data_IF_788885851279
#
_entry.id   IF_788885851279
#
_cell.length_a   1.000
_cell.length_b   1.000
_cell.length_c   1.000
_cell.angle_alpha   90.00
_cell.angle_beta   90.00
_cell.angle_gamma   90.00
#
_symmetry.space_group_name_H-M   'P 1'
#
loop_
_entity.id
_entity.type
_entity.pdbx_description
1 polymer ?
#
# COMPACT_ATOMS: atom_id res chain seq x y z
N UNK A 1 14.76 -25.71 15.93
CA UNK A 1 13.71 -24.93 15.89
C UNK A 1 13.78 -24.58 14.36
N UNK A 2 12.64 -24.95 13.92
CA UNK A 2 12.83 -24.32 12.25
C UNK A 2 12.97 -23.14 11.96
N UNK A 3 14.21 -23.19 11.19
CA UNK A 3 14.08 -21.80 10.48
C UNK A 3 12.68 -20.99 9.53
N UNK A 4 12.31 -19.57 10.21
CA UNK A 4 11.26 -19.41 9.35
C UNK A 4 11.54 -17.77 8.82
N UNK A 5 10.90 -17.56 7.71
CA UNK A 5 10.88 -16.71 7.35
C UNK A 5 9.09 -15.72 7.41
N UNK A 6 9.19 -14.26 7.94
CA UNK A 6 8.05 -14.10 7.82
C UNK A 6 7.92 -12.96 6.67
N UNK A 7 6.99 -13.26 6.27
CA UNK A 7 6.78 -12.63 4.64
C UNK A 7 5.13 -11.90 4.25
N UNK A 8 5.48 -10.24 4.71
CA UNK A 8 4.47 -9.28 4.72
C UNK A 8 4.38 -8.88 3.28
N UNK A 9 3.74 -9.86 2.46
CA UNK A 9 3.72 -9.06 0.94
C UNK A 9 2.48 -8.20 1.01
N UNK A 10 2.79 -7.39 1.18
CA UNK A 10 1.69 -6.20 0.91
C UNK A 10 1.74 -5.29 -0.17
N UNK A 11 0.42 -4.38 -0.31
CA UNK A 11 0.25 -3.96 -1.83
C UNK A 11 1.08 -2.76 -2.52
N UNK A 12 1.37 -2.29 -1.00
CA UNK A 12 2.51 -1.14 -1.68
C UNK A 12 4.00 -1.60 -1.18
N UNK A 13 4.09 -2.13 -0.03
CA UNK A 13 5.49 -2.12 0.71
C UNK A 13 5.39 -3.87 0.64
N UNK A 14 6.44 -4.51 0.67
CA UNK A 14 6.69 -6.02 1.09
C UNK A 14 8.28 -6.35 1.79
N UNK A 15 7.99 -6.78 3.05
CA UNK A 15 8.63 -6.78 3.94
C UNK A 15 9.00 -8.33 4.24
N UNK A 16 10.39 -8.63 4.57
CA UNK A 16 10.70 -9.94 5.13
C UNK A 16 11.26 -9.91 6.30
N UNK A 17 11.14 -10.59 7.02
CA UNK A 17 11.74 -11.02 8.67
C UNK A 17 12.04 -12.75 9.35
N UNK A 18 13.19 -12.31 10.01
CA UNK A 18 13.96 -13.75 10.29
C UNK A 18 13.66 -13.60 11.85
N UNK A 19 13.19 -14.34 12.88
CA UNK A 19 13.58 -15.03 14.25
C UNK A 19 14.70 -15.78 14.13
N UNK A 20 15.18 -15.24 15.31
CA UNK A 20 16.65 -15.82 15.69
C UNK A 20 16.73 -15.89 17.54
N UNK A 21 15.88 -16.83 17.80
CA UNK A 21 16.12 -17.22 19.29
C UNK A 21 15.34 -16.16 19.85
N UNK A 22 13.74 -15.82 19.39
CA UNK A 22 13.04 -15.09 20.26
C UNK A 22 13.40 -13.08 19.42
N UNK A 23 14.20 -13.13 19.06
CA UNK A 23 14.15 -11.65 18.29
C UNK A 23 14.54 -11.82 16.94
N UNK A 24 14.00 -10.39 16.62
CA UNK A 24 13.47 -10.70 14.53
C UNK A 24 14.81 -9.42 14.01
N UNK A 25 14.67 -9.81 12.84
CA UNK A 25 15.42 -8.97 12.18
C UNK A 25 14.72 -8.67 10.56
N UNK A 26 14.63 -7.54 10.29
CA UNK A 26 14.25 -7.41 8.23
C UNK A 26 15.50 -7.82 7.41
N UNK A 27 14.81 -8.25 6.82
CA UNK A 27 16.24 -9.07 5.59
C UNK A 27 16.11 -7.51 4.76
N UNK A 28 17.74 -6.69 5.10
CA UNK A 28 18.07 -5.73 4.01
C UNK A 28 18.55 -6.40 2.67
N UNK A 29 17.44 -5.55 1.53
CA UNK A 29 17.89 -5.26 0.28
C UNK A 29 18.44 -4.49 -0.30
N UNK A 30 19.69 -4.53 -1.00
CA UNK A 30 20.39 -3.80 -1.64
C UNK A 30 20.13 -3.74 -3.50
N UNK A 31 19.80 -2.32 -3.91
CA UNK A 31 19.69 -2.21 -5.34
C UNK A 31 20.50 -1.14 -5.87
N UNK A 32 20.11 -0.62 -6.98
CA UNK A 32 20.51 0.73 -7.56
C UNK A 32 20.19 1.87 -6.65
N UNK A 33 18.99 1.42 -6.08
CA UNK A 33 18.72 3.17 -5.39
C UNK A 33 18.74 3.12 -4.01
N UNK A 34 19.84 2.10 -3.58
CA UNK A 34 20.47 1.66 -1.94
C UNK A 34 20.31 0.58 -1.16
N UNK A 35 19.91 0.74 -0.22
CA UNK A 35 19.80 -0.09 0.76
C UNK A 35 18.59 -0.18 1.48
N UNK A 36 17.50 -1.14 1.18
CA UNK A 36 15.87 -0.52 2.26
C UNK A 36 15.68 -2.06 3.14
N UNK A 37 15.26 -2.15 4.09
CA UNK A 37 14.47 -3.19 4.84
C UNK A 37 13.29 -3.42 4.30
N UNK A 38 12.52 -2.52 3.41
CA UNK A 38 11.14 -2.89 2.78
C UNK A 38 11.36 -2.31 1.60
N UNK A 39 10.47 -2.83 0.64
CA UNK A 39 10.59 -3.05 -1.00
C UNK A 39 9.33 -2.60 -1.13
N UNK A 40 9.16 -1.75 -2.19
CA UNK A 40 8.26 -1.16 -2.88
C UNK A 40 7.31 -2.57 -3.70
N UNK A 41 6.30 -2.73 -3.43
CA UNK A 41 5.63 -3.45 -4.43
C UNK A 41 5.05 -3.54 -5.96
N UNK A 42 6.70 -3.54 -6.65
CA UNK A 42 6.40 -2.83 -8.09
C UNK A 42 7.50 -3.69 -8.58
N UNK A 43 7.17 -3.82 -9.83
CA UNK A 43 8.47 -4.60 -11.08
C UNK A 43 8.41 -3.95 -12.40
N UNK A 44 9.25 -3.83 -12.94
CA UNK A 44 10.00 -2.99 -14.43
C UNK A 44 10.14 -4.14 -14.91
N UNK A 45 9.61 -3.96 -16.38
CA UNK A 45 10.78 -4.84 -17.15
C UNK A 45 11.11 -4.33 -18.40
N UNK A 46 12.01 -4.25 -18.67
CA UNK A 46 12.43 -3.51 -19.73
C UNK A 46 13.52 -5.05 -21.33
N UNK A 47 13.36 -4.33 -22.07
CA UNK A 47 14.07 -5.58 -22.73
C UNK A 47 15.18 -4.95 -23.06
N UNK A 48 16.40 -6.02 -22.39
CA UNK A 48 17.68 -6.05 -22.93
C UNK A 48 18.53 -6.34 -23.72
N UNK A 49 19.03 -5.02 -24.58
CA UNK A 49 19.95 -4.91 -25.69
C UNK A 49 20.33 -5.71 -25.93
N UNK A 50 21.68 -5.93 -24.78
CA UNK A 50 22.85 -6.51 -24.35
C UNK A 50 23.02 -7.92 -24.02
N UNK A 51 21.78 -8.35 -23.34
CA UNK A 51 21.27 -9.94 -23.44
C UNK A 51 20.47 -10.61 -24.34
N UNK A 52 20.81 -9.95 -25.57
CA UNK A 52 19.33 -11.22 -26.48
C UNK A 52 18.31 -10.33 -26.96
N UNK A 53 17.50 -10.67 -27.97
CA UNK A 53 15.79 -10.19 -28.33
C UNK A 53 14.86 -10.20 -27.45
N UNK A 54 15.11 -11.51 -26.34
CA UNK A 54 14.39 -12.28 -25.38
C UNK A 54 14.52 -12.21 -24.33
N UNK A 55 15.77 -11.14 -23.63
CA UNK A 55 15.83 -11.07 -22.50
C UNK A 55 15.57 -9.90 -22.00
N UNK A 56 14.75 -9.85 -20.15
CA UNK A 56 14.02 -8.92 -20.27
C UNK A 56 15.37 -8.22 -18.47
N UNK A 57 15.46 -6.86 -18.91
CA UNK A 57 15.91 -6.49 -17.69
C UNK A 57 15.09 -6.16 -17.03
N UNK A 58 15.16 -7.04 -15.51
CA UNK A 58 13.29 -6.76 -14.40
C UNK A 58 14.30 -5.87 -13.33
N UNK A 59 13.79 -5.14 -12.84
CA UNK A 59 13.87 -4.49 -11.66
C UNK A 59 12.80 -4.98 -10.80
N UNK A 60 12.81 -4.46 -9.15
CA UNK A 60 11.75 -4.27 -8.35
C UNK A 60 11.99 -3.25 -7.24
N UNK A 61 10.59 -3.23 -6.49
CA UNK A 61 10.81 -1.74 -5.69
C UNK A 61 11.06 -0.36 -6.26
N UNK A 62 12.03 0.09 -5.35
CA UNK A 62 12.84 1.70 -5.96
C UNK A 62 13.30 1.64 -7.37
N UNK A 63 14.12 0.77 -7.58
CA UNK A 63 14.64 0.52 -8.78
C UNK A 63 13.91 0.27 -10.15
N UNK A 64 12.85 -0.50 -9.75
CA UNK A 64 11.88 -0.67 -11.03
C UNK A 64 11.14 0.74 -11.16
N UNK A 65 10.60 1.50 -9.99
CA UNK A 65 10.23 2.88 -9.93
C UNK A 65 11.50 4.09 -10.72
N UNK A 66 12.22 3.92 -10.40
CA UNK A 66 13.53 4.52 -11.12
C UNK A 66 13.71 4.07 -12.99
N UNK A 67 14.04 2.61 -12.71
CA UNK A 67 13.46 2.30 -14.39
C UNK A 67 12.84 2.38 -15.30
N UNK A 68 11.38 2.69 -14.55
CA UNK A 68 10.30 3.63 -15.06
C UNK A 68 10.00 4.44 -15.58
N UNK A 69 10.84 5.66 -14.93
CA UNK A 69 10.68 6.95 -14.93
C UNK A 69 11.91 7.36 -16.11
N UNK A 70 13.32 6.42 -15.79
CA UNK A 70 14.17 6.93 -16.51
C UNK A 70 13.88 6.31 -18.07
N UNK A 71 13.02 5.63 -18.79
CA UNK A 71 13.13 4.89 -19.78
C UNK A 71 11.19 4.99 -20.05
N UNK A 72 10.73 6.02 -20.28
CA UNK A 72 9.45 6.49 -19.94
C UNK A 72 8.93 5.60 -21.50
N UNK A 73 8.02 4.64 -22.02
CA UNK A 73 7.64 3.88 -23.04
C UNK A 73 8.18 2.49 -23.36
N UNK A 74 9.42 2.86 -22.45
CA UNK A 74 10.35 1.33 -23.50
C UNK A 74 9.97 0.19 -22.09
N UNK A 75 9.62 0.70 -20.84
CA UNK A 75 9.47 0.14 -19.59
C UNK A 75 8.33 -0.35 -19.67
N UNK A 76 7.63 -1.54 -19.03
CA UNK A 76 5.99 -1.91 -18.66
C UNK A 76 6.37 -2.08 -17.13
N UNK A 77 5.89 -1.25 -16.56
CA UNK A 77 5.66 -0.63 -15.72
C UNK A 77 4.51 -1.49 -14.35
N UNK A 78 5.04 -2.45 -13.67
CA UNK A 78 3.88 -2.96 -13.09
C UNK A 78 3.71 -2.61 -11.26
N UNK A 79 2.82 -2.44 -10.35
CA UNK A 79 2.71 -2.00 -8.79
C UNK A 79 1.64 -2.75 -8.56
N UNK A 80 1.11 -2.62 -7.20
CA UNK A 80 0.24 -2.95 -6.35
C UNK A 80 -0.33 -4.21 -7.22
N UNK A 81 0.47 -5.19 -6.69
CA UNK A 81 0.23 -6.70 -7.89
C UNK A 81 -0.62 -7.27 -6.82
N UNK A 82 -0.40 -7.09 -5.72
CA UNK A 82 -1.69 -8.01 -4.48
C UNK A 82 -3.16 -8.07 -4.44
N UNK A 83 -3.52 -6.23 -5.11
CA UNK A 83 -4.78 -6.30 -5.73
C UNK A 83 -5.36 -7.86 -6.38
N UNK A 84 -4.70 -7.52 -7.38
CA UNK A 84 -5.56 -9.08 -8.49
C UNK A 84 -4.89 -10.43 -7.53
N UNK A 85 -4.31 -10.43 -6.52
CA UNK A 85 -4.27 -12.00 -6.15
C UNK A 85 -5.70 -12.78 -5.57
N UNK A 86 -6.64 -12.18 -5.17
CA UNK A 86 -7.87 -12.63 -5.30
C UNK A 86 -8.94 -12.24 -5.82
N UNK A 87 -8.30 -11.76 -7.60
CA UNK A 87 -9.10 -11.24 -8.18
C UNK A 87 -9.82 -12.56 -9.60
N UNK A 88 -10.64 -13.21 -9.42
CA UNK A 88 -10.82 -14.26 -10.66
C UNK A 88 -11.04 -13.12 -12.23
N UNK A 89 -11.19 -12.10 -11.98
CA UNK A 89 -11.02 -11.49 -13.31
C UNK A 89 -9.87 -10.96 -13.88
N UNK A 90 -9.02 -10.91 -12.90
CA UNK A 90 -7.41 -11.26 -13.26
C UNK A 90 -6.82 -12.59 -13.87
N UNK A 91 -7.18 -12.53 -15.73
CA UNK A 91 -6.47 -13.82 -16.06
C UNK A 91 -5.15 -13.04 -16.71
N UNK A 92 -4.03 -12.21 -15.89
CA UNK A 92 -2.29 -12.30 -15.81
C UNK A 92 -2.74 -10.98 -17.51
N UNK A 93 -1.58 -10.55 -17.20
CA UNK A 93 -0.95 -9.35 -18.36
C UNK A 93 -0.21 -9.90 -19.43
N UNK A 94 0.03 -9.28 -20.36
CA UNK A 94 1.43 -9.57 -21.40
C UNK A 94 2.17 -8.36 -21.38
N UNK A 95 3.64 -9.02 -21.00
CA UNK A 95 4.73 -8.36 -21.22
C UNK A 95 5.33 -8.72 -22.22
N UNK A 96 5.24 -8.11 -23.08
CA UNK A 96 6.46 -8.00 -24.07
C UNK A 96 6.64 -9.72 -25.11
N UNK A 97 4.73 -9.80 -25.26
CA UNK A 97 4.44 -10.78 -25.99
C UNK A 97 4.39 -12.24 -25.26
N UNK A 98 4.55 -11.91 -23.50
CA UNK A 98 4.18 -13.18 -22.95
C UNK A 98 3.47 -13.17 -21.91
N UNK A 99 2.65 -14.00 -21.49
CA UNK A 99 1.50 -13.82 -20.49
C UNK A 99 2.03 -14.59 -19.15
N UNK A 100 1.67 -13.35 -18.40
CA UNK A 100 2.25 -13.92 -16.91
C UNK A 100 1.00 -13.50 -16.03
N UNK A 101 0.38 -14.61 -15.15
CA UNK A 101 -0.25 -14.54 -14.48
C UNK A 101 -0.13 -14.18 -13.13
N UNK A 102 -0.57 -13.96 -12.01
CA UNK A 102 -0.32 -13.40 -10.19
C UNK A 102 0.55 -14.09 -9.91
N UNK A 103 0.50 -15.26 -9.78
CA UNK A 103 1.45 -16.32 -9.70
C UNK A 103 2.94 -16.06 -10.22
N UNK A 104 3.20 -16.00 -11.54
CA UNK A 104 4.52 -15.31 -12.48
C UNK A 104 4.61 -14.31 -11.88
N UNK A 105 4.13 -13.28 -11.51
CA UNK A 105 4.65 -11.66 -11.29
C UNK A 105 5.25 -11.67 -9.41
N UNK A 106 4.54 -12.57 -8.54
CA UNK A 106 5.09 -12.89 -7.23
C UNK A 106 6.23 -13.66 -7.60
N UNK A 107 6.59 -14.49 -8.25
CA UNK A 107 7.54 -15.67 -8.04
C UNK A 107 9.00 -14.88 -8.55
N UNK A 108 8.83 -13.58 -9.63
CA UNK A 108 9.56 -12.85 -10.07
C UNK A 108 10.60 -11.96 -9.26
N UNK A 109 8.77 -11.20 -8.71
CA UNK A 109 9.01 -10.51 -7.62
C UNK A 109 10.33 -10.48 -6.28
N UNK A 110 9.83 -11.80 -5.60
CA UNK A 110 10.55 -12.48 -4.66
C UNK A 110 11.65 -13.20 -5.16
N UNK A 111 12.06 -13.66 -6.37
CA UNK A 111 13.42 -14.43 -7.06
C UNK A 111 14.25 -12.78 -7.13
N UNK A 112 13.81 -11.34 -7.37
CA UNK A 112 14.49 -10.32 -7.43
C UNK A 112 14.89 -9.97 -5.78
N UNK A 113 14.01 -10.05 -5.24
CA UNK A 113 14.54 -9.74 -3.58
C UNK A 113 15.55 -11.08 -3.12
N UNK A 114 15.19 -11.77 -3.66
CA UNK A 114 16.30 -12.87 -3.33
C UNK A 114 17.95 -12.07 -4.13
N UNK A 115 18.01 -12.01 -5.31
CA UNK A 115 19.09 -11.14 -5.79
C UNK A 115 19.30 -10.16 -5.15
N UNK A 116 18.17 -9.00 -4.42
CA UNK A 116 18.76 -7.79 -3.86
C UNK A 116 19.27 -8.13 -1.86
N UNK A 117 19.27 -9.15 -1.97
CA UNK A 117 19.57 -10.14 -0.41
C UNK A 117 20.82 -10.25 -1.00
N UNK A 118 21.59 -11.21 -1.76
CA UNK A 118 22.62 -11.54 -2.07
C UNK A 118 22.94 -12.72 -0.92
N UNK A 119 24.13 -12.88 -1.20
CA UNK A 119 24.59 -13.51 0.29
C UNK A 119 23.95 -13.38 1.96
N UNK A 120 22.73 -13.01 1.98
CA UNK A 120 21.80 -12.01 2.96
C UNK A 120 20.78 -12.97 3.10
N UNK A 121 19.95 -13.51 1.61
CA UNK A 121 19.16 -14.48 1.73
C UNK A 121 19.57 -15.93 2.45
N UNK A 122 18.53 -16.40 3.47
CA UNK A 122 18.92 -17.50 3.89
C UNK A 122 19.04 -19.02 3.23
N UNK A 123 20.32 -19.53 3.20
CA UNK A 123 20.79 -21.00 2.45
C UNK A 123 19.59 -22.00 2.95
N UNK A 124 19.31 -22.33 4.25
CA UNK A 124 18.84 -23.47 4.86
C UNK A 124 17.17 -23.20 5.37
N UNK A 125 16.55 -21.94 4.48
CA UNK A 125 15.41 -21.84 5.27
C UNK A 125 13.84 -22.26 4.24
N UNK A 126 13.54 -23.29 4.83
CA UNK A 126 12.19 -24.19 4.02
C UNK A 126 10.54 -23.58 4.54
N UNK A 127 10.68 -23.41 5.42
CA UNK A 127 9.69 -22.63 6.02
C UNK A 127 8.92 -21.36 5.79
N UNK A 128 7.94 -20.61 5.09
CA UNK A 128 7.34 -19.25 5.21
C UNK A 128 6.19 -19.06 5.58
N UNK A 129 5.92 -18.09 6.42
CA UNK A 129 5.39 -17.63 7.06
C UNK A 129 4.08 -16.21 6.39
N UNK A 130 3.11 -16.54 5.82
CA UNK A 130 2.91 -15.08 4.85
C UNK A 130 1.72 -14.67 5.96
N UNK A 131 1.90 -13.22 5.32
CA UNK A 131 0.19 -12.69 6.10
C UNK A 131 -0.57 -12.46 4.78
N UNK A 132 -1.91 -12.87 5.45
CA UNK A 132 -3.01 -12.68 4.49
C UNK A 132 -3.87 -11.51 5.39
N UNK A 133 -4.68 -10.39 4.91
CA UNK A 133 -5.61 -9.93 5.17
C UNK A 133 -7.22 -10.65 5.57
N UNK A 134 -7.81 -9.84 6.30
CA UNK A 134 -9.38 -10.66 6.71
C UNK A 134 -9.31 -10.30 5.68
N UNK A 135 -9.93 -9.10 4.64
CA UNK A 135 -10.56 -8.66 3.41
C UNK A 135 -9.52 -8.99 2.66
N UNK A 136 -9.08 -9.76 1.33
CA UNK A 136 -8.83 -9.26 0.17
C UNK A 136 -9.11 -8.36 -0.40
N UNK A 137 -8.16 -7.13 -1.35
CA UNK A 137 -8.84 -6.51 -1.90
C UNK A 137 -9.18 -6.53 -3.53
N UNK A 138 -10.80 -5.85 -3.85
CA UNK A 138 -11.19 -6.20 -5.01
C UNK A 138 -12.99 -6.03 -5.04
N UNK A 139 -13.29 -5.92 -5.83
CA UNK A 139 -14.83 -5.85 -5.70
C UNK A 139 -15.89 -6.98 -5.50
N UNK A 140 -14.96 -8.23 -5.61
CA UNK A 140 -15.54 -9.52 -5.52
C UNK A 140 -14.57 -10.27 -5.14
N UNK A 141 -13.43 -10.28 -4.05
CA UNK A 141 -12.05 -11.24 -3.66
C UNK A 141 -12.60 -12.80 -3.40
N UNK A 142 -11.66 -13.56 -3.75
CA UNK A 142 -12.03 -14.32 -3.95
C UNK A 142 -10.59 -15.44 -3.17
N UNK A 143 -10.74 -15.39 -1.73
CA UNK A 143 -9.53 -15.80 -0.49
C UNK A 143 -8.90 -17.23 -0.92
N UNK A 144 -9.87 -17.93 -1.69
CA UNK A 144 -9.30 -19.57 -1.81
C UNK A 144 -8.15 -19.30 -3.26
N UNK A 145 -8.70 -18.77 -4.61
CA UNK A 145 -7.96 -18.59 -5.43
C UNK A 145 -6.67 -17.86 -4.85
N UNK A 146 -6.41 -16.48 -4.27
CA UNK A 146 -5.56 -16.05 -3.73
C UNK A 146 -4.20 -16.84 -2.98
N UNK A 147 -4.94 -18.06 -1.81
CA UNK A 147 -3.86 -18.73 -1.33
C UNK A 147 -3.81 -20.37 -2.61
N UNK A 148 -4.29 -20.25 -3.34
CA UNK A 148 -4.23 -21.45 -3.94
C UNK A 148 -2.74 -20.66 -5.28
N UNK A 149 -2.75 -19.30 -5.68
CA UNK A 149 -1.72 -18.74 -6.42
C UNK A 149 -0.72 -18.39 -5.62
N UNK A 150 -0.75 -17.61 -4.54
CA UNK A 150 0.34 -17.85 -2.96
C UNK A 150 1.11 -19.01 -3.30
N UNK A 151 0.70 -20.17 -3.09
CA UNK A 151 1.13 -21.25 -3.26
C UNK A 151 1.95 -22.29 -4.29
N UNK A 152 1.37 -21.80 -5.54
CA UNK A 152 1.89 -22.01 -6.57
C UNK A 152 3.14 -21.02 -6.76
N UNK A 153 3.08 -19.87 -6.41
CA UNK A 153 4.35 -19.17 -6.45
C UNK A 153 5.67 -19.54 -5.66
N UNK A 154 5.11 -19.87 -4.25
CA UNK A 154 5.85 -19.46 -3.30
C UNK A 154 6.70 -20.98 -3.29
N UNK A 155 5.79 -22.17 -3.56
CA UNK A 155 6.47 -23.44 -4.04
C UNK A 155 7.80 -23.50 -5.31
N UNK A 156 7.20 -23.10 -6.35
CA UNK A 156 7.84 -22.71 -7.63
C UNK A 156 9.08 -22.06 -6.81
N UNK A 157 8.84 -21.18 -6.41
CA UNK A 157 10.73 -20.08 -5.69
C UNK A 157 11.21 -21.29 -5.03
N UNK A 158 10.70 -22.19 -4.28
CA UNK A 158 11.09 -23.73 -3.14
C UNK A 158 10.81 -23.81 -2.09
N UNK A 159 9.94 -22.62 -1.93
CA UNK A 159 8.90 -23.31 -0.03
C UNK A 159 8.32 -24.31 0.24
N UNK A 160 9.06 -25.61 0.68
CA UNK A 160 8.02 -26.55 0.95
C UNK A 160 7.35 -26.50 1.77
N UNK A 161 7.45 -25.58 2.61
CA UNK A 161 6.23 -25.45 4.19
C UNK A 161 5.61 -23.94 4.15
N UNK A 162 4.73 -23.61 3.35
CA UNK A 162 4.16 -22.52 3.41
C UNK A 162 2.44 -22.15 4.50
N UNK A 163 2.98 -21.15 5.63
CA UNK A 163 1.71 -21.38 6.19
C UNK A 163 1.55 -19.83 6.61
N UNK A 164 -0.25 -19.78 6.46
CA UNK A 164 -1.12 -18.29 6.29
C UNK A 164 -1.08 -17.77 7.82
N UNK A 165 -0.60 -16.72 7.83
CA UNK A 165 -1.23 -15.97 9.49
C UNK A 165 -2.44 -14.28 9.10
N UNK A 166 -3.49 -14.67 9.85
CA UNK A 166 -3.55 -12.89 9.68
C UNK A 166 -2.97 -11.86 10.07
N UNK A 167 -2.64 -10.84 9.12
CA UNK A 167 -1.72 -9.59 9.65
C UNK A 167 -1.96 -9.24 10.75
N UNK A 168 -3.18 -9.00 10.94
CA UNK A 168 -3.73 -8.45 12.24
C UNK A 168 -3.38 -8.98 13.27
N UNK A 169 -3.18 -10.36 13.25
CA UNK A 169 -2.79 -11.65 14.45
C UNK A 169 -1.51 -11.27 14.33
N UNK A 170 -0.53 -11.04 13.79
CA UNK A 170 1.21 -11.40 13.21
C UNK A 170 1.33 -10.00 13.62
N UNK A 171 0.70 -8.66 13.54
CA UNK A 171 1.21 -7.42 14.02
C UNK A 171 1.11 -7.75 15.85
N UNK A 172 0.11 -7.57 15.86
CA UNK A 172 -0.23 -8.20 17.21
C UNK A 172 0.37 -8.55 18.25
N UNK A 173 0.93 -9.95 17.34
CA UNK A 173 1.98 -10.83 17.94
C UNK A 173 3.15 -10.11 18.24
N UNK A 174 3.93 -10.01 17.43
CA UNK A 174 5.18 -8.60 17.83
C UNK A 174 5.11 -8.17 18.89
N UNK A 175 4.14 -7.42 19.28
CA UNK A 175 3.65 -6.38 20.40
C UNK A 175 3.68 -7.43 21.36
N UNK A 176 2.87 -7.84 21.36
CA UNK A 176 2.53 -9.10 22.25
C UNK A 176 3.20 -10.10 23.07
N UNK A 177 4.19 -10.34 22.69
CA UNK A 177 5.15 -11.40 23.11
C UNK A 177 6.19 -10.96 24.23
N UNK A 178 5.58 -9.36 24.66
CA UNK A 178 6.41 -8.67 25.99
C UNK A 178 5.15 -8.65 27.29
N UNK A 179 3.77 -8.97 27.24
CA UNK A 179 3.26 -8.96 27.71
C UNK A 179 3.37 -10.08 28.74
N UNK A 180 2.43 -9.59 30.01
CA UNK A 180 2.99 -9.93 31.59
C UNK A 180 1.85 -10.59 31.56
N UNK A 181 0.08 -9.88 31.62
CA UNK A 181 -0.86 -10.47 31.93
C UNK A 181 -1.90 -10.76 30.55
N UNK A 182 -2.93 -11.20 30.86
CA UNK A 182 -3.95 -11.38 29.42
C UNK A 182 -4.02 -9.94 29.17
N UNK A 183 -4.21 -9.95 27.62
CA UNK A 183 -4.76 -8.34 27.24
C UNK A 183 -5.56 -8.35 25.91
N UNK A 184 -6.53 -7.39 26.09
CA UNK A 184 -7.17 -6.94 25.18
C UNK A 184 -6.40 -6.01 24.48
N UNK A 185 -6.34 -6.62 22.65
CA UNK A 185 -5.47 -5.58 21.65
C UNK A 185 -6.14 -5.32 20.53
N UNK A 186 -6.24 -3.94 20.40
CA UNK A 186 -6.66 -3.42 18.81
C UNK A 186 -5.27 -3.19 18.02
N UNK A 187 -5.72 -3.71 16.43
CA UNK A 187 -4.58 -3.34 15.79
C UNK A 187 -5.68 -2.74 14.92
N UNK A 188 -5.03 -1.24 14.36
CA UNK A 188 -5.53 -0.74 13.52
C UNK A 188 -4.70 -0.14 12.42
N UNK A 189 -4.83 -1.07 11.38
CA UNK A 189 -4.26 -0.75 9.89
C UNK A 189 -4.81 -0.25 9.23
N UNK A 190 -3.50 0.99 8.64
CA UNK A 190 -3.88 1.84 7.78
C UNK A 190 -2.74 2.03 6.79
N UNK A 191 -3.71 0.82 5.85
CA UNK A 191 -2.83 0.63 4.70
C UNK A 191 -3.46 1.79 3.38
N UNK A 192 -2.51 1.02 2.01
CA UNK A 192 -2.69 2.27 0.79
C UNK A 192 -4.16 2.65 0.58
N UNK A 193 -5.35 1.42 0.44
CA UNK A 193 -6.77 1.46 -0.02
C UNK A 193 -7.69 1.37 1.06
N UNK A 194 -7.67 0.47 2.51
CA UNK A 194 -8.55 0.39 3.12
C UNK A 194 -7.38 1.05 4.93
N UNK A 195 -8.41 1.04 5.81
CA UNK A 195 -8.10 0.83 6.76
C UNK A 195 -9.08 -0.29 7.45
N UNK A 196 -8.48 -0.79 8.47
CA UNK A 196 -8.53 -2.25 9.14
C UNK A 196 -8.46 -2.14 10.59
N UNK A 197 -9.51 -2.73 11.10
CA UNK A 197 -9.87 -2.97 12.86
C UNK A 197 -9.32 -4.26 12.97
N UNK A 198 -8.78 -4.75 13.98
CA UNK A 198 -9.24 -6.02 14.58
C UNK A 198 -8.97 -5.97 16.34
N UNK A 199 -9.79 -6.10 16.66
CA UNK A 199 -9.87 -6.54 18.31
C UNK A 199 -9.09 -8.12 18.83
N UNK A 200 -8.43 -8.18 19.39
CA UNK A 200 -7.52 -9.47 19.57
C UNK A 200 -7.65 -9.59 21.03
N UNK A 201 -8.13 -11.02 21.45
CA UNK A 201 -7.68 -11.03 23.21
C UNK A 201 -6.84 -12.12 23.08
N UNK A 202 -5.96 -11.54 23.97
CA UNK A 202 -4.19 -12.34 24.09
C UNK A 202 -4.68 -13.32 25.61
N UNK A 203 -4.69 -14.54 26.11
CA UNK A 203 -4.79 -14.95 26.84
C UNK A 203 -3.42 -16.24 26.82
N UNK A 204 -3.17 -15.92 28.12
CA UNK A 204 -2.09 -17.29 28.73
C UNK A 204 -2.86 -18.39 29.37
N UNK A 205 -3.10 -19.67 28.71
CA UNK A 205 -3.94 -20.63 29.13
C UNK A 205 -2.78 -21.58 29.09
N UNK A 206 -2.78 -22.68 30.34
CA UNK A 206 -1.79 -24.06 30.76
C UNK A 206 -0.35 -23.28 29.51
N UNK A 207 -0.06 -22.18 30.18
CA UNK A 207 1.37 -21.30 30.02
C UNK A 207 1.51 -21.39 28.14
N UNK A 208 0.24 -21.45 27.62
CA UNK A 208 0.55 -21.13 26.29
C UNK A 208 -0.36 -20.08 25.73
N UNK A 209 0.32 -18.96 25.32
CA UNK A 209 -0.56 -17.97 24.87
C UNK A 209 -1.43 -18.33 23.45
N UNK A 210 -2.25 -17.43 23.80
CA UNK A 210 -3.19 -17.45 22.81
C UNK A 210 -3.89 -16.58 22.06
N UNK A 211 -4.37 -16.80 21.04
CA UNK A 211 -5.31 -14.74 20.49
C UNK A 211 -6.21 -15.18 19.88
N UNK A 212 -7.28 -14.71 20.57
CA UNK A 212 -8.67 -14.99 20.26
C UNK A 212 -9.47 -13.61 19.50
N UNK A 213 -9.77 -13.97 18.32
CA UNK A 213 -10.45 -12.68 17.42
C UNK A 213 -11.50 -12.36 18.35
N UNK A 214 -11.59 -11.31 18.53
CA UNK A 214 -12.93 -10.62 18.87
C UNK A 214 -13.96 -10.18 18.22
N UNK A 215 -13.21 -9.49 17.10
CA UNK A 215 -13.86 -8.80 16.09
C UNK A 215 -13.44 -7.83 15.10
N UNK A 216 -13.68 -7.16 13.88
CA UNK A 216 -13.31 -6.59 13.08
C UNK A 216 -14.36 -5.54 12.60
N UNK A 217 -13.97 -4.84 11.98
CA UNK A 217 -13.97 -3.11 11.12
C UNK A 217 -13.26 -3.14 9.98
N UNK A 218 -13.92 -2.40 9.07
CA UNK A 218 -12.83 -1.88 8.41
C UNK A 218 -13.38 -0.80 7.72
N UNK A 219 -12.83 0.26 6.66
CA UNK A 219 -13.47 1.28 5.56
C UNK A 219 -12.49 1.37 4.39
N UNK A 220 -13.16 1.38 3.47
CA UNK A 220 -12.40 1.65 2.46
C UNK A 220 -11.93 2.95 1.61
N UNK A 221 -11.03 3.55 2.86
CA UNK A 221 -10.29 4.66 3.09
C UNK A 221 -8.79 4.71 3.71
N UNK A 222 -7.75 5.63 3.18
CA UNK A 222 -6.65 5.23 3.68
C UNK A 222 -6.16 6.04 2.77
N UNK A 223 -4.69 5.95 2.30
CA UNK A 223 -3.72 6.66 2.13
C UNK A 223 -3.64 6.94 0.81
N UNK A 224 -4.07 6.77 -0.18
CA UNK A 224 -4.39 6.82 -1.47
C UNK A 224 -5.81 7.92 -1.45
N UNK A 225 -6.69 7.73 -0.95
CA UNK A 225 -7.69 8.65 -0.52
C UNK A 225 -7.01 10.32 -0.04
N UNK A 226 -6.26 10.04 0.42
CA UNK A 226 -5.83 11.18 0.92
C UNK A 226 -4.57 11.59 -0.19
N UNK A 227 -3.80 11.11 -1.18
CA UNK A 227 -3.22 11.56 -1.82
C UNK A 227 -4.23 12.18 -3.40
N UNK A 228 -5.17 11.50 -3.05
CA UNK A 228 -6.65 12.10 -4.19
C UNK A 228 -7.28 13.54 -3.31
N UNK A 229 -7.16 13.59 -2.25
CA UNK A 229 -7.59 14.46 -1.82
C UNK A 229 -6.71 15.82 -1.84
N UNK A 230 -5.42 15.59 -1.83
CA UNK A 230 -4.29 16.50 -2.25
C UNK A 230 -4.27 16.73 -3.45
N UNK A 231 -4.52 15.85 -4.45
CA UNK A 231 -4.77 16.55 -5.85
C UNK A 231 -5.78 16.81 -6.07
N UNK A 232 -6.81 16.80 -6.16
CA UNK A 232 -8.43 17.58 -6.05
C UNK A 232 -7.74 18.75 -5.70
N UNK A 233 -7.17 19.24 -4.56
CA UNK A 233 -7.17 20.99 -3.45
C UNK A 233 -5.87 21.34 -4.46
N UNK A 234 -5.20 20.77 -4.75
CA UNK A 234 -3.89 21.40 -5.16
C UNK A 234 -3.81 21.20 -6.86
N UNK A 235 -3.80 20.21 -7.43
CA UNK A 235 -3.45 20.27 -8.84
C UNK A 235 -4.67 20.17 -9.71
N UNK A 236 -6.09 20.12 -9.28
CA UNK A 236 -7.08 19.56 -9.98
C UNK A 236 -6.95 21.46 -10.44
N UNK A 237 -7.57 22.20 -9.50
CA UNK A 237 -7.79 23.88 -10.04
C UNK A 237 -6.53 24.39 -10.88
N UNK A 238 -5.44 24.19 -11.19
CA UNK A 238 -4.37 24.05 -11.47
C UNK A 238 -4.87 23.98 -13.45
N UNK A 239 -5.26 22.82 -13.23
CA UNK A 239 -5.73 21.83 -14.72
C UNK A 239 -7.29 22.06 -15.10
N UNK A 240 -7.79 22.98 -14.19
CA UNK A 240 -8.99 23.28 -15.06
C UNK A 240 -10.33 22.87 -14.25
N UNK A 241 -9.96 22.65 -13.16
CA UNK A 241 -11.29 21.63 -11.99
C UNK A 241 -11.91 23.12 -11.27
N UNK A 242 -13.53 23.36 -12.46
CA UNK A 242 -14.13 24.57 -12.19
C UNK A 242 -13.89 25.48 -13.27
N UNK A 243 -13.40 25.54 -14.27
CA UNK A 243 -13.10 26.42 -15.60
C UNK A 243 -14.88 25.62 -16.28
N UNK A 244 -15.07 27.14 -17.43
CA UNK A 244 -16.03 27.29 -18.49
C UNK A 244 -15.54 26.50 -19.59
N UNK A 245 -16.03 26.22 -20.72
CA UNK A 245 -16.64 26.11 -21.76
C UNK A 245 -17.67 27.16 -22.59
N UNK A 246 -17.34 27.19 -23.72
CA UNK A 246 -18.66 27.60 -24.78
C UNK A 246 -19.23 26.33 -25.12
N UNK A 247 -20.40 26.58 -25.22
CA UNK A 247 -21.18 25.63 -26.06
C UNK A 247 -22.43 26.08 -26.54
N UNK A 248 -22.45 26.32 -27.97
CA UNK A 248 -23.72 27.47 -28.40
C UNK A 248 -23.69 28.80 -27.90
N UNK A 249 -24.73 29.60 -27.23
CA UNK A 249 -24.75 30.88 -26.89
C UNK A 249 -24.89 30.20 -24.89
N UNK A 250 -24.37 29.26 -24.71
CA UNK A 250 -24.19 28.91 -23.23
C UNK A 250 -23.07 29.05 -22.63
N UNK A 251 -22.53 28.45 -21.68
CA UNK A 251 -21.76 28.81 -20.63
C UNK A 251 -21.49 27.75 -19.80
N UNK A 252 -20.95 26.54 -19.99
CA UNK A 252 -21.20 25.48 -19.62
C UNK A 252 -20.13 24.86 -18.16
N UNK A 253 -20.19 24.47 -17.23
CA UNK A 253 -18.61 24.07 -16.66
C UNK A 253 -18.38 22.97 -17.23
N UNK A 254 -16.88 22.64 -17.24
CA UNK A 254 -15.82 21.61 -17.21
C UNK A 254 -16.42 20.37 -16.55
N UNK A 255 -16.35 19.24 -16.99
CA UNK A 255 -16.88 18.05 -16.53
C UNK A 255 -15.82 17.79 -15.62
N UNK A 256 -16.87 17.29 -14.36
CA UNK A 256 -15.72 16.85 -13.37
C UNK A 256 -15.05 15.46 -12.97
N UNK A 257 -15.51 15.51 -13.93
CA UNK A 257 -14.75 13.37 -14.30
C UNK A 257 -13.47 13.13 -14.64
N UNK A 258 -13.12 14.26 -15.84
CA UNK A 258 -11.84 14.33 -16.05
C UNK A 258 -10.69 14.28 -15.06
N UNK A 259 -11.10 15.21 -13.87
CA UNK A 259 -10.50 15.35 -12.48
C UNK A 259 -10.39 14.25 -11.83
N UNK A 260 -11.43 13.58 -11.49
CA UNK A 260 -11.44 11.95 -11.29
C UNK A 260 -10.98 10.91 -11.77
N UNK A 261 -11.00 10.78 -12.56
CA UNK A 261 -10.34 10.07 -13.53
C UNK A 261 -8.26 10.56 -13.58
N UNK A 262 -7.80 11.20 -13.35
CA UNK A 262 -6.95 11.85 -13.35
C UNK A 262 -6.35 11.79 -11.60
N UNK A 263 -6.91 12.07 -10.77
CA UNK A 263 -6.37 11.60 -9.38
C UNK A 263 -6.10 10.27 -9.04
N UNK A 264 -6.67 9.54 -9.85
CA UNK A 264 -5.99 8.05 -9.82
C UNK A 264 -5.13 7.84 -11.09
N UNK A 265 -3.81 8.17 -10.56
CA UNK A 265 -2.72 7.88 -11.52
C UNK A 265 -2.53 6.84 -11.76
N UNK A 266 -2.60 5.79 -11.50
CA UNK A 266 -2.21 4.76 -11.86
C UNK A 266 -3.60 4.50 -12.96
N UNK A 267 -4.61 5.15 -13.37
CA UNK A 267 -5.23 5.27 -14.57
C UNK A 267 -4.93 5.60 -15.71
N UNK A 268 -4.19 6.77 -15.33
CA UNK A 268 -3.78 8.25 -16.50
C UNK A 268 -2.97 7.42 -17.74
N UNK A 269 -2.00 6.46 -17.74
CA UNK A 269 -1.78 5.97 -19.06
C UNK A 269 -2.85 4.62 -19.71
N UNK A 270 -3.82 4.87 -19.30
CA UNK A 270 -4.78 4.14 -20.02
C UNK A 270 -5.92 5.18 -20.29
N UNK A 271 -5.95 6.67 -19.63
CA UNK A 271 -6.49 7.86 -19.76
C UNK A 271 -5.91 8.03 -21.57
N UNK A 272 -4.98 8.34 -21.36
CA UNK A 272 -4.80 9.22 -22.95
C UNK A 272 -4.89 7.93 -24.25
N UNK A 273 -5.90 6.96 -23.68
CA UNK A 273 -6.25 6.06 -24.51
C UNK A 273 -7.64 5.99 -25.19
N UNK A 274 -8.28 6.80 -24.47
CA UNK A 274 -9.82 6.93 -24.18
C UNK A 274 -10.16 8.09 -24.99
N UNK A 275 -11.50 7.27 -25.47
CA UNK A 275 -12.24 8.95 -26.18
C UNK A 275 -12.70 10.11 -24.96
N UNK A 276 -12.33 9.74 -23.62
CA UNK A 276 -12.66 11.08 -22.92
C UNK A 276 -11.42 11.68 -22.91
N UNK A 277 -10.37 11.66 -22.96
CA UNK A 277 -9.16 12.28 -23.22
C UNK A 277 -9.19 12.82 -24.70
N UNK A 278 -9.81 12.35 -25.76
CA UNK A 278 -10.15 12.78 -26.87
C UNK A 278 -10.75 14.29 -27.06
N UNK A 279 -12.40 13.79 -26.02
CA UNK A 279 -12.62 15.06 -25.72
C UNK A 279 -12.52 15.75 -25.50
N UNK A 280 -11.33 15.93 -23.93
CA UNK A 280 -10.82 16.76 -23.53
C UNK A 280 -10.10 17.93 -24.22
N UNK A 281 -9.09 17.28 -25.14
CA UNK A 281 -7.90 17.85 -26.34
C UNK A 281 -9.20 18.91 -27.31
N UNK A 282 -10.57 18.31 -27.52
CA UNK A 282 -11.41 18.92 -28.62
C UNK A 282 -11.87 20.74 -27.62
N UNK A 283 -12.26 20.08 -26.17
CA UNK A 283 -12.74 21.22 -25.44
C UNK A 283 -11.65 21.85 -25.47
N UNK A 284 -10.55 22.25 -25.22
CA UNK A 284 -9.25 23.38 -25.07
C UNK A 284 -10.08 24.63 -26.12
N UNK A 285 -10.50 24.25 -27.31
CA UNK A 285 -10.95 24.97 -28.28
C UNK A 285 -11.91 26.15 -27.95
N UNK A 286 -13.06 25.54 -27.04
CA UNK A 286 -14.37 26.13 -26.49
C UNK A 286 -13.99 27.06 -24.99
N UNK A 287 -13.01 26.13 -24.36
CA UNK A 287 -12.65 27.01 -23.16
C UNK A 287 -12.60 28.22 -23.32
N UNK A 288 -13.36 28.75 -21.62
CA UNK A 288 -12.34 30.49 -21.02
C UNK A 288 -11.67 30.01 -20.48
N UNK A 289 -10.79 29.12 -20.48
CA UNK A 289 -9.67 28.81 -19.94
C UNK A 289 -8.41 27.63 -20.23
N UNK A 290 -7.96 28.11 -21.91
CA UNK A 290 -7.84 27.25 -22.43
C UNK A 290 -6.27 26.90 -21.88
N UNK A 291 -5.63 27.35 -21.44
CA UNK A 291 -4.21 27.38 -21.01
C UNK A 291 -3.69 26.30 -19.35
N UNK A 292 -5.23 26.28 -18.62
CA UNK A 292 -5.32 24.82 -17.82
C UNK A 292 -5.29 24.06 -18.08
N UNK A 293 -6.25 23.46 -19.46
CA UNK A 293 -6.43 22.12 -19.77
C UNK A 293 -5.25 21.90 -21.06
N UNK A 294 -4.31 22.55 -21.36
CA UNK A 294 -3.27 22.65 -22.25
C UNK A 294 -2.51 21.99 -21.03
N UNK A 295 -2.50 22.30 -19.70
CA UNK A 295 -1.30 21.92 -18.89
C UNK A 295 -2.01 20.19 -18.57
N UNK A 296 -3.00 20.36 -18.44
CA UNK A 296 -3.69 18.65 -18.00
C UNK A 296 -3.60 18.15 -18.98
N UNK A 297 -3.76 18.25 -20.29
CA UNK A 297 -3.24 17.38 -21.53
C UNK A 297 -1.89 17.10 -21.76
N UNK A 298 -1.07 18.35 -21.55
CA UNK A 298 0.72 18.05 -20.92
C UNK A 298 1.08 17.06 -20.36
N UNK A 299 0.47 17.31 -19.00
CA UNK A 299 0.51 16.39 -17.81
C UNK A 299 -0.28 14.38 -18.56
N UNK A 300 -0.82 14.57 -19.38
CA UNK A 300 -1.01 13.19 -19.64
C UNK A 300 -0.07 12.76 -20.68
N UNK A 301 -0.58 13.38 -21.93
CA UNK A 301 0.93 12.86 -23.32
C UNK A 301 2.42 13.01 -22.97
N UNK A 302 2.55 13.36 -21.53
CA UNK A 302 4.01 13.02 -20.68
C UNK A 302 4.35 12.07 -19.79
N UNK A 303 2.82 11.42 -20.09
CA UNK A 303 3.32 10.35 -18.22
C UNK A 303 3.58 10.93 -17.29
N UNK A 304 2.75 12.36 -16.82
CA UNK A 304 3.63 12.52 -16.07
C UNK A 304 2.82 12.54 -14.50
N UNK A 305 2.29 11.15 -14.61
CA UNK A 305 1.06 10.83 -13.27
C UNK A 305 1.79 10.48 -12.23
N UNK A 306 3.19 9.51 -12.90
CA UNK A 306 3.62 8.95 -11.40
C UNK A 306 4.56 9.83 -10.92
N UNK A 307 5.21 10.80 -11.70
CA UNK A 307 6.10 12.01 -10.98
C UNK A 307 5.60 12.92 -9.82
N UNK A 308 3.99 12.96 -10.38
CA UNK A 308 2.86 13.78 -9.72
C UNK A 308 2.75 13.26 -8.55
N UNK A 309 2.43 12.08 -8.55
CA UNK A 309 1.77 10.92 -7.07
C UNK A 309 3.58 10.74 -6.29
N UNK A 310 4.56 10.98 -6.83
CA UNK A 310 5.48 11.50 -5.78
C UNK A 310 5.49 12.74 -5.50
N UNK A 311 5.30 13.57 -5.71
CA UNK A 311 5.61 14.84 -5.10
C UNK A 311 4.32 15.10 -4.33
N UNK A 312 3.43 14.20 -4.46
CA UNK A 312 1.92 14.44 -3.82
C UNK A 312 2.47 13.86 -2.20
N UNK A 313 2.66 12.66 -2.64
CA UNK A 313 2.94 11.44 -1.23
C UNK A 313 4.23 11.79 -0.43
N UNK A 314 5.40 12.91 -1.07
CA UNK A 314 6.33 13.64 -0.32
C UNK A 314 6.06 14.71 0.62
N UNK A 315 5.29 15.53 -0.36
CA UNK A 315 4.92 16.66 0.72
C UNK A 315 3.66 15.70 1.92
N UNK A 316 2.59 14.60 1.59
CA UNK A 316 1.74 14.38 2.79
C UNK A 316 3.12 13.69 3.62
N UNK A 317 4.37 12.79 3.30
CA UNK A 317 5.15 12.56 4.60
C UNK A 317 5.51 13.52 5.36
N UNK A 318 5.89 14.68 4.78
CA UNK A 318 6.70 15.89 5.26
C UNK A 318 5.82 16.22 6.23
N UNK A 319 4.09 17.05 5.87
CA UNK A 319 3.03 17.05 6.76
C UNK A 319 3.15 16.52 7.74
N UNK A 320 3.46 15.10 7.68
CA UNK A 320 3.34 13.80 8.90
C UNK A 320 4.70 14.72 10.11
N UNK A 321 5.12 15.15 9.03
CA UNK A 321 6.86 15.67 10.56
C UNK A 321 6.48 17.69 10.67
N UNK A 322 5.96 18.07 9.98
CA UNK A 322 6.01 19.55 9.95
C UNK A 322 4.93 20.27 10.15
N UNK A 323 4.18 21.44 10.76
CA UNK A 323 2.74 21.82 10.32
C UNK A 323 2.66 22.60 8.62
N UNK A 324 4.15 22.59 7.91
CA UNK A 324 3.94 22.89 6.53
C UNK A 324 4.96 22.60 5.77
N UNK A 325 4.88 22.02 4.66
CA UNK A 325 5.63 21.49 4.10
C UNK A 325 5.72 21.97 2.05
N UNK A 326 6.52 21.62 1.76
CA UNK A 326 6.38 22.15 0.09
C UNK A 326 6.14 21.01 -0.58
N UNK A 327 5.15 21.31 -1.62
CA UNK A 327 4.43 20.48 -2.60
C UNK A 327 5.06 21.21 -4.41
N UNK A 328 6.28 20.73 -4.75
CA UNK A 328 7.36 20.65 -5.58
C UNK A 328 6.47 19.69 -7.19
N UNK A 329 6.54 20.30 -8.12
CA UNK A 329 5.98 19.79 -9.33
C UNK A 329 5.95 20.21 -10.40
N UNK A 330 7.52 20.46 -10.75
CA UNK A 330 8.21 22.06 -11.99
C UNK A 330 7.18 20.89 -13.31
N UNK A 331 5.92 20.47 -13.74
CA UNK A 331 5.18 20.41 -14.81
C UNK A 331 4.07 21.30 -14.26
N UNK A 332 3.51 21.69 -13.48
CA UNK A 332 2.42 22.55 -13.26
C UNK A 332 2.84 24.44 -13.54
N UNK A 333 4.30 24.60 -14.02
CA UNK A 333 4.83 25.60 -13.55
C UNK A 333 4.73 26.38 -12.79
N UNK A 334 4.52 27.48 -12.66
CA UNK A 334 4.83 28.68 -11.58
C UNK A 334 4.06 28.30 -10.39
N UNK A 335 2.48 27.30 -10.79
CA UNK A 335 1.40 26.86 -9.67
C UNK A 335 2.26 25.61 -9.33
N UNK A 336 3.00 24.97 -9.68
CA UNK A 336 3.60 23.74 -9.25
C UNK A 336 4.60 24.15 -7.99
N UNK A 337 4.82 24.76 -7.34
CA UNK A 337 5.71 25.10 -6.99
C UNK A 337 4.79 26.13 -5.39
N UNK A 338 4.75 25.39 -4.05
CA UNK A 338 3.70 26.08 -3.12
C UNK A 338 4.18 25.72 -1.67
N UNK A 339 4.06 26.28 -0.58
CA UNK A 339 3.50 25.61 0.91
C UNK A 339 2.40 24.95 1.15
N UNK A 340 2.28 23.84 1.36
CA UNK A 340 0.74 23.63 2.02
C UNK A 340 0.92 23.18 3.47
N UNK A 341 -0.04 23.60 4.12
CA UNK A 341 -0.35 23.69 5.85
C UNK A 341 -0.72 22.37 6.03
N UNK A 342 -0.40 22.03 6.87
CA UNK A 342 -1.28 20.72 7.69
C UNK A 342 -2.33 21.00 7.46
N UNK A 343 -3.15 21.88 8.10
CA UNK A 343 -3.95 22.74 8.99
C UNK A 343 -5.16 22.68 7.42
N UNK A 344 -4.56 22.73 6.56
CA UNK A 344 -5.16 22.67 4.84
C UNK A 344 -5.71 21.24 4.37
N UNK A 345 -4.56 20.49 5.08
CA UNK A 345 -4.53 19.10 4.35
C UNK A 345 -5.63 18.08 5.27
N UNK A 346 -5.51 18.35 6.28
CA UNK A 346 -6.35 17.88 7.62
C UNK A 346 -8.05 18.33 7.19
N UNK A 347 -8.27 19.45 6.52
CA UNK A 347 -9.36 19.90 6.28
C UNK A 347 -9.62 19.28 5.35
N UNK A 348 -8.91 19.07 4.70
CA UNK A 348 -9.25 17.85 2.87
C UNK A 348 -9.71 17.04 3.34
N UNK A 349 -9.14 16.01 4.37
CA UNK A 349 -9.34 14.42 4.66
C UNK A 349 -10.22 14.21 5.63
N UNK A 350 -11.37 15.46 6.47
CA UNK A 350 -12.37 15.55 7.41
C UNK A 350 -12.93 14.21 6.99
N UNK A 351 -13.50 14.24 5.94
CA UNK A 351 -15.06 13.50 6.13
C UNK A 351 -14.12 12.08 5.80
N UNK A 352 -13.31 11.93 5.60
CA UNK A 352 -12.19 10.39 5.22
C UNK A 352 -12.02 10.13 7.16
N UNK A 353 -11.35 11.03 7.19
CA UNK A 353 -11.29 10.91 8.80
C UNK A 353 -12.38 10.34 9.38
N UNK A 354 -13.94 11.23 9.06
CA UNK A 354 -14.96 10.83 10.05
C UNK A 354 -15.40 9.54 9.72
N UNK A 355 -15.37 8.54 8.89
CA UNK A 355 -15.44 7.70 8.47
C UNK A 355 -14.33 6.66 8.82
N UNK A 356 -13.06 6.71 8.83
CA UNK A 356 -12.25 6.03 9.86
C UNK A 356 -12.80 5.68 11.20
N UNK A 357 -12.78 6.75 11.85
CA UNK A 357 -13.25 7.13 13.03
C UNK A 357 -14.83 6.46 13.52
N UNK A 358 -15.77 6.48 12.82
CA UNK A 358 -17.18 5.37 12.50
C UNK A 358 -16.25 4.18 11.91
N UNK A 359 -15.76 3.85 11.75
CA UNK A 359 -15.30 2.13 11.10
C UNK A 359 -14.73 1.75 12.62
N UNK A 360 -14.25 2.45 13.62
CA UNK A 360 -13.25 2.50 15.00
C UNK A 360 -14.62 2.33 15.46
N UNK A 361 -15.55 3.15 15.63
CA UNK A 361 -16.81 2.74 16.94
C UNK A 361 -17.44 1.70 16.29
N UNK A 362 -17.70 1.09 15.61
CA UNK A 362 -18.26 0.32 14.64
C UNK A 362 -17.86 -1.40 15.09
N UNK A 363 -16.55 -1.07 15.54
CA UNK A 363 -16.02 -2.39 16.23
C UNK A 363 -15.91 -2.54 17.32
N UNK A 364 -16.08 -1.36 18.29
CA UNK A 364 -16.20 -1.29 19.60
C UNK A 364 -17.58 -1.96 19.79
N UNK A 365 -18.75 -1.35 19.19
CA UNK A 365 -19.51 -1.58 19.59
C UNK A 365 -20.43 -2.91 19.26
N UNK A 366 -19.93 -3.32 17.63
CA UNK A 366 -20.47 -4.74 17.75
C UNK A 366 -20.04 -5.64 18.49
N UNK A 367 -18.60 -5.29 19.75
CA UNK A 367 -17.86 -6.48 20.42
C UNK A 367 -18.67 -5.83 21.77
N UNK A 368 -19.35 -4.73 22.05
CA UNK A 368 -19.59 -4.35 23.45
C UNK A 368 -18.54 -3.84 24.07
N UNK A 369 -17.38 -3.59 23.51
CA UNK A 369 -16.24 -3.26 23.81
C UNK A 369 -16.21 -2.24 24.31
N UNK A 370 -15.84 -1.70 25.88
CA UNK A 370 -15.37 -0.13 26.12
C UNK A 370 -14.29 0.30 25.80
N UNK A 371 -13.77 1.68 25.11
CA UNK A 371 -12.32 1.97 25.10
C UNK A 371 -11.53 1.77 26.29
N UNK A 372 -11.64 1.63 27.64
CA UNK A 372 -10.82 1.36 28.82
C UNK A 372 -10.83 0.21 29.40
N UNK A 373 -11.28 -0.99 28.46
CA UNK A 373 -11.19 -2.40 28.52
C UNK A 373 -10.08 -3.15 27.26
N UNK A 374 -9.71 -1.68 26.47
CA UNK A 374 -8.52 -2.23 25.42
C UNK A 374 -7.33 -1.81 26.10
N UNK A 375 -6.41 -3.09 26.15
CA UNK A 375 -4.75 -2.98 27.41
C UNK A 375 -3.93 -2.39 26.63
N UNK A 376 -3.96 -2.28 24.81
CA UNK A 376 -3.20 -1.64 24.36
C UNK A 376 -3.51 -1.67 23.22
N UNK A 377 -3.37 -0.52 22.13
CA UNK A 377 -3.27 -0.21 20.62
C UNK A 377 -2.51 -0.32 19.67
N UNK A 378 -2.21 -0.71 18.78
CA UNK A 378 -1.41 -0.73 17.61
C UNK A 378 -1.77 -0.16 16.59
N UNK A 379 -1.05 0.93 15.76
CA UNK A 379 -1.16 1.72 15.18
C UNK A 379 -0.13 1.08 13.60
N UNK A 380 -0.59 0.69 12.59
CA UNK A 380 0.31 -0.32 11.58
C UNK A 380 -0.38 0.62 10.13
N UNK A 381 1.06 0.45 9.38
CA UNK A 381 0.72 1.10 8.08
C UNK A 381 1.01 2.89 7.81
N UNK A 382 2.03 3.37 6.47
CA UNK A 382 2.31 4.37 6.45
C UNK A 382 1.28 5.93 6.70
N UNK A 383 0.21 5.55 6.89
CA UNK A 383 -1.10 6.28 6.75
C UNK A 383 -1.06 6.76 8.33
N UNK A 384 -0.68 5.97 9.37
CA UNK A 384 -0.73 6.07 10.88
C UNK A 384 0.20 6.93 11.16
N UNK A 385 1.34 7.67 10.33
CA UNK A 385 2.39 8.35 11.31
C UNK A 385 1.26 10.22 10.47
N UNK A 386 0.23 10.30 9.75
CA UNK A 386 -0.46 11.67 9.44
C UNK A 386 -1.70 11.89 11.25
N UNK A 387 -0.90 13.20 11.82
CA UNK A 387 -1.06 13.35 12.89
C UNK A 387 -3.05 13.33 13.39
N UNK A 388 -3.31 14.08 12.46
CA UNK A 388 -5.20 13.71 12.21
C UNK A 388 -5.69 12.48 12.45
N UNK A 389 -5.12 11.27 11.87
CA UNK A 389 -5.32 10.25 12.27
C UNK A 389 -4.72 9.28 13.47
N UNK A 390 -3.82 9.85 13.94
CA UNK A 390 -3.35 9.48 15.34
C UNK A 390 -4.46 10.15 16.43
N UNK A 391 -5.00 11.63 16.22
CA UNK A 391 -5.34 12.42 17.20
C UNK A 391 -6.61 11.61 17.30
N UNK A 392 -7.21 10.27 16.60
CA UNK A 392 -8.96 9.73 16.52
C UNK A 392 -8.32 8.41 18.32
N UNK A 393 -7.10 8.05 18.28
CA UNK A 393 -6.52 7.65 19.04
C UNK A 393 -6.12 8.07 20.56
N UNK A 394 -5.68 9.10 20.30
CA UNK A 394 -4.74 9.71 21.63
C UNK A 394 -5.94 10.45 22.44
N UNK A 395 -7.00 10.70 21.80
CA UNK A 395 -8.16 11.78 21.98
C UNK A 395 -9.41 10.38 22.49
N UNK A 396 -9.10 9.34 22.94
CA UNK A 396 -10.17 7.95 23.27
C UNK A 396 -9.32 7.03 24.15
N UNK A 397 -7.96 6.87 24.00
CA UNK A 397 -7.45 5.91 24.82
C UNK A 397 -6.25 6.64 25.23
N UNK A 398 -5.76 6.30 26.55
CA UNK A 398 -4.49 6.69 27.52
C UNK A 398 -3.34 6.49 26.22
N UNK A 399 -2.34 7.45 26.27
CA UNK A 399 -1.00 7.32 25.43
C UNK A 399 0.17 6.13 25.86
N UNK A 400 0.12 5.33 27.36
CA UNK A 400 0.82 4.30 27.67
C UNK A 400 0.13 3.17 26.78
N UNK A 401 -1.02 2.77 26.40
CA UNK A 401 -1.38 1.85 25.42
C UNK A 401 -1.60 2.14 24.41
N UNK A 402 -0.63 3.14 23.86
CA UNK A 402 -0.88 3.31 22.29
C UNK A 402 0.42 3.07 21.80
N UNK A 403 0.75 1.90 21.34
CA UNK A 403 2.15 1.35 20.94
C UNK A 403 2.55 1.99 19.45
N UNK A 404 3.69 2.81 19.59
CA UNK A 404 4.13 2.96 18.26
C UNK A 404 5.28 2.71 18.04
N UNK A 405 6.24 2.34 16.62
CA UNK A 405 7.40 2.10 16.38
C UNK A 405 7.21 0.87 15.51
N UNK A 406 7.64 0.29 14.51
CA UNK A 406 7.68 -1.14 13.75
C UNK A 406 6.27 -0.92 12.90
N UNK A 407 5.88 0.34 12.53
CA UNK A 407 4.69 0.44 11.78
C UNK A 407 4.26 -0.19 10.37
N UNK A 408 5.64 -0.20 9.76
CA UNK A 408 6.06 -1.08 8.28
C UNK A 408 6.30 -2.36 9.07
N UNK A 409 7.03 -2.65 9.85
CA UNK A 409 7.83 -3.97 9.82
C UNK A 409 7.20 -4.78 10.53
N UNK A 410 5.98 -4.65 11.88
CA UNK A 410 5.41 -5.51 13.02
C UNK A 410 4.75 -6.70 12.07
N UNK A 411 4.40 -7.08 11.14
CA UNK A 411 3.87 -7.91 10.74
C UNK A 411 4.75 -8.68 10.36
N UNK A 412 5.60 -8.67 9.35
CA UNK A 412 6.91 -9.52 9.01
C UNK A 412 7.64 -10.30 10.18
N UNK A 413 7.68 -9.40 11.52
CA UNK A 413 7.92 -9.74 12.56
C UNK A 413 7.80 -10.74 13.32
N UNK A 414 5.81 -9.99 13.53
CA UNK A 414 5.20 -11.45 13.84
C UNK A 414 5.04 -12.72 13.30
N UNK A 415 4.87 -12.41 11.87
CA UNK A 415 5.14 -13.96 11.12
C UNK A 415 6.37 -14.71 11.46
N UNK A 416 7.46 -14.03 11.39
CA UNK A 416 8.67 -14.60 11.56
C UNK A 416 8.78 -15.37 13.03
N UNK A 417 8.40 -14.53 14.21
CA UNK A 417 8.37 -14.82 15.42
C UNK A 417 7.12 -16.35 15.38
N UNK A 418 6.28 -16.23 14.77
CA UNK A 418 5.29 -17.30 15.17
C UNK A 418 5.72 -18.46 14.27
N UNK A 419 6.26 -18.01 13.15
CA UNK A 419 7.06 -19.11 12.42
C UNK A 419 8.06 -20.09 13.05
N UNK A 420 8.80 -19.42 14.05
CA UNK A 420 9.47 -20.30 15.20
C UNK A 420 9.54 -21.06 15.96
N UNK A 421 7.79 -21.44 16.09
CA UNK A 421 6.66 -21.51 17.51
C UNK A 421 6.59 -23.26 17.03
N UNK A 422 6.86 -24.11 17.88
CA UNK A 422 6.34 -25.62 17.64
C UNK A 422 4.22 -25.93 17.30
N UNK A 423 4.15 -24.50 17.75
CA UNK A 423 2.39 -24.61 17.95
C UNK A 423 2.13 -23.94 16.46
N UNK A 424 2.63 -23.65 15.73
CA UNK A 424 2.29 -22.43 14.46
C UNK A 424 0.83 -22.82 14.06
N UNK A 425 0.54 -24.64 14.16
CA UNK A 425 -0.61 -24.15 13.90
C UNK A 425 -2.10 -23.96 14.40
N UNK A 426 -1.81 -23.04 15.78
CA UNK A 426 -3.12 -22.75 16.42
C UNK A 426 -3.03 -21.21 15.83
N UNK A 427 -2.18 -20.76 15.00
CA UNK A 427 -2.02 -19.21 14.54
C UNK A 427 -2.12 -18.88 13.31
N UNK A 428 -2.29 -20.56 12.36
CA UNK A 428 -2.60 -20.34 11.27
C UNK A 428 -3.79 -20.66 10.44
N UNK A 429 -4.20 -20.01 9.41
CA UNK A 429 -5.68 -20.10 8.74
C UNK A 429 -5.55 -21.04 7.65
N UNK A 430 -6.55 -21.33 7.34
CA UNK A 430 -6.35 -22.17 5.62
C UNK A 430 -7.10 -21.49 4.79
#
# INVERSE_FOLDING_TARGET
MAQALGFDFGTTNTVLAMADGGATRSMAFTSTEGAADSMRTALSFMKDAQLGASALKVEAGHAAIRQFIDNPGECRFLQSIKTFAASALFQGTLIFAKRHNFEDLMEVFVRRLRNYAGDNWPSDVSRIVTGRPVHFAGASPDPALATERYNEALSRFGFPEIHYVYEPVAAAFYFAQNLKRDATVLVADFGGGTTDYSLIRFETVAGKLTATPIGHSGVGVAGDHFDYRMIDNIVAPLIGKGSHFKSFDKILEVPSNYYSSFGRWNQLSIFKTTREFEDLKKLVRTSLEPEKLEIFIDLIDHDEGYPLYQAVSATKMALSASEEAPFDFAPLGRGGHRSIKRSDFEGWIADDLARIEGALDDVLDKTETKPAEIDKVFLTGGTSFVPAVRRIFTERFERDRIESGGELLSIAHGLALIGERDDIAQWTVQ
#
